data_IF_660453202844
#
_entry.id   IF_660453202844
#
_cell.length_a   1.000
_cell.length_b   1.000
_cell.length_c   1.000
_cell.angle_alpha   90.00
_cell.angle_beta   90.00
_cell.angle_gamma   90.00
#
_symmetry.space_group_name_H-M   'P 1'
#
loop_
_entity.id
_entity.type
_entity.pdbx_description
1 polymer ?
#
# COMPACT_ATOMS: atom_id res chain seq x y z
N UNK A 1 -9.12 -23.51 -7.74
CA UNK A 1 -9.83 -22.15 -7.54
C UNK A 1 -10.28 -21.96 -6.09
N UNK A 2 -8.90 -21.70 -5.76
CA UNK A 2 -8.38 -21.03 -3.75
C UNK A 2 -9.07 -19.67 -4.17
N UNK A 3 -10.39 -18.99 -3.66
CA UNK A 3 -10.54 -17.80 -3.23
C UNK A 3 -10.22 -17.66 -1.87
N UNK A 4 -9.27 -16.88 -1.39
CA UNK A 4 -9.13 -16.59 0.07
C UNK A 4 -10.42 -15.34 0.20
N UNK A 5 -11.21 -15.88 0.90
CA UNK A 5 -11.99 -14.61 1.74
C UNK A 5 -11.95 -14.51 3.33
N UNK A 6 -11.10 -12.92 3.07
CA UNK A 6 -10.97 -12.90 4.07
C UNK A 6 -12.05 -12.34 5.28
N UNK A 7 -12.71 -12.85 6.00
CA UNK A 7 -13.74 -12.47 6.92
C UNK A 7 -13.22 -10.89 7.58
N UNK A 8 -14.26 -10.32 7.47
CA UNK A 8 -14.84 -8.83 7.89
C UNK A 8 -15.36 -9.31 9.64
N UNK A 9 -14.32 -9.60 10.40
CA UNK A 9 -14.66 -9.85 11.93
C UNK A 9 -16.06 -8.86 12.49
N UNK A 10 -16.62 -8.71 13.18
CA UNK A 10 -17.73 -7.46 13.94
C UNK A 10 -16.85 -7.21 14.94
N UNK A 11 -17.15 -6.07 14.98
CA UNK A 11 -17.27 -4.96 16.51
C UNK A 11 -16.47 -5.40 18.05
N UNK A 12 -15.16 -5.08 18.10
CA UNK A 12 -15.19 -4.92 19.12
C UNK A 12 -14.34 -3.79 19.59
N UNK A 13 -14.57 -2.28 19.84
CA UNK A 13 -14.67 -1.64 20.87
C UNK A 13 -12.72 -1.05 20.76
N UNK A 14 -12.28 -0.94 19.99
CA UNK A 14 -11.71 1.03 19.88
C UNK A 14 -9.98 0.47 20.32
N UNK A 15 -9.01 -0.32 20.31
CA UNK A 15 -7.75 -0.13 20.84
C UNK A 15 -7.11 -1.74 20.48
N UNK A 16 -7.88 -2.73 20.01
CA UNK A 16 -7.51 -3.94 19.71
C UNK A 16 -7.44 -4.52 17.62
N UNK A 17 -7.66 -3.58 17.28
CA UNK A 17 -7.88 -3.41 15.67
C UNK A 17 -7.11 -2.91 14.82
N UNK A 18 -6.24 -2.03 15.81
CA UNK A 18 -4.92 -0.96 14.83
C UNK A 18 -3.43 -1.90 14.30
N UNK A 19 -3.84 -3.46 14.11
CA UNK A 19 -3.06 -4.23 14.00
C UNK A 19 -3.62 -5.47 12.19
N UNK A 20 -4.50 -4.84 12.14
CA UNK A 20 -5.03 -5.82 10.92
C UNK A 20 -4.44 -4.89 9.18
N UNK A 21 -3.36 -5.61 9.20
CA UNK A 21 -2.68 -4.91 7.30
C UNK A 21 -1.89 -3.95 7.99
N UNK A 22 -0.97 -3.60 8.56
CA UNK A 22 0.17 -2.68 8.23
C UNK A 22 0.51 -2.78 7.21
N UNK A 23 1.09 -2.26 6.38
CA UNK A 23 2.32 -2.44 5.14
C UNK A 23 3.63 -1.36 5.03
N UNK A 24 4.72 -1.79 4.97
CA UNK A 24 5.97 -0.55 4.65
C UNK A 24 5.83 -1.12 2.64
N UNK A 25 5.79 -0.09 1.96
CA UNK A 25 6.32 0.03 1.02
C UNK A 25 7.47 1.06 0.88
N UNK A 26 8.38 1.44 -0.23
CA UNK A 26 8.98 2.51 -0.57
C UNK A 26 8.86 2.73 -2.42
N UNK A 27 8.40 3.52 -2.54
CA UNK A 27 8.28 4.94 -3.20
C UNK A 27 9.26 5.43 -4.01
N UNK A 28 9.25 6.23 -4.95
CA UNK A 28 10.09 6.92 -5.16
C UNK A 28 9.27 8.75 -5.37
N UNK A 29 9.90 9.46 -4.74
CA UNK A 29 9.49 10.84 -4.13
C UNK A 29 9.99 11.73 -4.88
N UNK A 30 9.36 12.70 -5.86
CA UNK A 30 10.31 14.07 -6.05
C UNK A 30 10.37 15.02 -5.17
N UNK A 31 11.80 15.51 -4.54
CA UNK A 31 12.06 16.36 -3.70
C UNK A 31 11.44 17.64 -4.10
N UNK A 32 11.01 18.21 -5.65
CA UNK A 32 10.91 19.16 -6.01
C UNK A 32 9.33 19.41 -6.65
N UNK A 33 8.64 18.10 -5.80
CA UNK A 33 7.06 18.29 -6.23
C UNK A 33 6.50 19.94 -6.18
N UNK A 34 6.80 20.41 -5.08
CA UNK A 34 6.46 21.95 -5.35
C UNK A 34 7.20 23.02 -6.16
N UNK A 35 7.97 22.91 -6.42
CA UNK A 35 9.04 23.62 -8.08
C UNK A 35 9.03 23.04 -9.26
N UNK A 36 7.62 22.68 -10.10
CA UNK A 36 7.91 22.04 -11.48
C UNK A 36 8.91 22.67 -12.19
N UNK A 37 9.44 23.73 -12.18
CA UNK A 37 10.11 24.22 -12.77
C UNK A 37 11.60 23.58 -12.84
N UNK A 38 11.53 22.82 -11.65
CA UNK A 38 13.56 22.28 -11.61
C UNK A 38 13.29 20.71 -11.78
N UNK A 39 14.40 20.91 -12.23
CA UNK A 39 14.78 19.18 -12.69
C UNK A 39 14.28 18.10 -11.56
N UNK A 40 13.41 17.45 -12.09
CA UNK A 40 13.24 16.29 -10.94
C UNK A 40 14.29 15.12 -10.31
N UNK A 41 14.37 15.24 -9.20
CA UNK A 41 15.14 14.60 -8.14
C UNK A 41 13.99 13.67 -7.74
N UNK A 42 14.41 12.88 -7.84
CA UNK A 42 13.89 11.76 -7.05
C UNK A 42 14.84 10.64 -6.38
N UNK A 43 14.09 10.54 -4.91
CA UNK A 43 14.38 9.63 -4.16
C UNK A 43 13.66 8.65 -3.69
N UNK A 44 14.46 7.21 -2.89
CA UNK A 44 14.00 6.83 -2.63
C UNK A 44 13.31 6.85 -0.79
N UNK A 45 11.89 7.07 -0.95
CA UNK A 45 11.29 7.03 0.55
C UNK A 45 10.43 6.22 0.77
N UNK A 46 10.70 5.32 1.99
CA UNK A 46 9.72 4.34 3.10
C UNK A 46 8.30 5.38 3.55
N UNK A 47 7.55 4.59 3.13
CA UNK A 47 6.04 5.00 3.75
C UNK A 47 6.15 3.76 4.56
N UNK A 48 4.64 3.91 5.79
CA UNK A 48 4.16 2.92 6.24
C UNK A 48 2.43 2.91 5.76
N UNK A 49 1.88 2.09 5.88
CA UNK A 49 -0.13 2.53 5.47
C UNK A 49 -0.53 1.53 6.17
N UNK A 50 -2.04 1.00 5.81
CA UNK A 50 -3.02 0.31 6.26
C UNK A 50 -3.52 0.40 4.93
N UNK A 51 -3.39 -1.29 4.81
CA UNK A 51 -3.64 -2.05 3.58
C UNK A 51 -5.63 -1.93 3.46
N UNK A 52 -6.34 -1.13 2.71
CA UNK A 52 -8.20 -1.41 2.74
C UNK A 52 -8.25 -2.22 2.19
N UNK A 53 -7.88 -2.37 0.67
CA UNK A 53 -8.21 -3.20 -0.13
C UNK A 53 -7.12 -3.80 -1.10
N UNK A 54 -7.80 -5.19 -1.95
CA UNK A 54 -6.34 -5.26 -2.96
C UNK A 54 -7.61 -5.31 -4.35
N UNK A 55 -7.16 -4.51 -4.95
CA UNK A 55 -8.10 -4.31 -6.53
C UNK A 55 -7.34 -5.06 -7.48
N UNK A 56 -8.17 -6.57 -8.34
CA UNK A 56 -7.74 -7.25 -8.99
C UNK A 56 -8.29 -6.73 -10.42
N UNK A 57 -7.30 -5.76 -11.27
CA UNK A 57 -8.07 -5.44 -12.79
C UNK A 57 -7.67 -6.31 -13.95
N UNK A 58 -8.52 -7.00 -14.21
CA UNK A 58 -8.54 -8.39 -15.51
C UNK A 58 -8.81 -6.98 -17.17
N UNK A 59 -8.00 -7.16 -17.94
CA UNK A 59 -8.68 -6.54 -19.10
C UNK A 59 -9.25 -7.43 -20.33
N UNK A 60 -10.68 -7.55 -20.47
CA UNK A 60 -11.17 -8.50 -21.62
C UNK A 60 -10.93 -8.22 -22.78
N UNK A 61 -10.94 -6.61 -22.92
CA UNK A 61 -10.98 -5.94 -24.09
C UNK A 61 -10.26 -5.61 -24.73
N UNK A 62 -9.94 -6.21 -26.20
CA UNK A 62 -8.87 -6.33 -27.00
C UNK A 62 -8.22 -5.04 -27.26
N UNK A 63 -9.08 -3.70 -27.35
CA UNK A 63 -8.60 -2.37 -27.89
C UNK A 63 -8.24 -1.79 -26.03
N UNK A 64 -9.12 -2.15 -25.48
CA UNK A 64 -8.47 -2.12 -24.00
C UNK A 64 -7.18 -1.84 -23.52
N UNK A 65 -6.51 -3.21 -23.66
CA UNK A 65 -5.67 -4.17 -24.02
C UNK A 65 -4.32 -3.42 -24.54
N UNK A 66 -4.53 -2.63 -25.92
CA UNK A 66 -3.94 -2.13 -26.86
C UNK A 66 -3.71 -0.78 -26.82
N UNK A 67 -4.51 -0.17 -26.00
CA UNK A 67 -4.38 1.21 -25.17
C UNK A 67 -3.61 1.51 -24.21
N UNK A 68 -3.49 0.24 -23.61
CA UNK A 68 -3.09 0.32 -21.99
C UNK A 68 -1.50 0.04 -22.33
N UNK A 69 -0.78 -0.79 -23.74
CA UNK A 69 0.15 -1.64 -24.33
C UNK A 69 0.35 -2.83 -23.56
N UNK A 70 -0.39 -3.43 -22.83
CA UNK A 70 -0.72 -4.81 -22.36
C UNK A 70 -0.25 -5.70 -23.88
N UNK A 71 -0.10 -6.58 -23.23
CA UNK A 71 0.84 -7.90 -24.27
C UNK A 71 -0.65 -8.68 -25.07
N UNK A 72 -0.84 -8.54 -26.23
CA UNK A 72 -2.28 -9.35 -26.67
C UNK A 72 -1.84 -10.67 -26.70
N UNK A 73 -1.11 -11.25 -26.32
CA UNK A 73 -0.27 -12.67 -26.48
C UNK A 73 -0.37 -13.14 -24.92
N UNK A 74 -0.36 -12.42 -23.76
CA UNK A 74 -0.54 -12.60 -22.78
C UNK A 74 -1.93 -13.26 -21.82
N UNK A 75 -2.21 -14.25 -21.87
CA UNK A 75 -4.11 -14.55 -21.11
C UNK A 75 -3.75 -14.06 -19.80
N UNK A 76 -3.02 -13.63 -19.16
CA UNK A 76 -2.58 -13.11 -17.77
C UNK A 76 -2.04 -12.08 -17.57
N UNK A 77 -2.34 -10.91 -18.26
CA UNK A 77 -2.63 -9.62 -17.73
C UNK A 77 -3.33 -9.25 -16.35
N UNK A 78 -3.08 -9.47 -15.47
CA UNK A 78 -3.38 -9.04 -14.07
C UNK A 78 -3.15 -8.11 -13.43
N UNK A 79 -3.37 -6.83 -13.29
CA UNK A 79 -3.20 -6.14 -12.82
C UNK A 79 -3.61 -5.75 -11.36
N UNK A 80 -2.79 -6.19 -10.08
CA UNK A 80 -3.17 -5.99 -9.32
C UNK A 80 -2.70 -4.27 -8.36
N UNK A 81 -3.46 -3.76 -8.12
CA UNK A 81 -3.66 -2.73 -7.38
C UNK A 81 -3.66 -2.87 -5.90
N UNK A 82 -3.09 -1.97 -4.99
CA UNK A 82 -3.48 -1.95 -3.89
C UNK A 82 -4.28 -0.61 -3.06
N UNK A 83 -5.36 -0.11 -2.14
CA UNK A 83 -5.21 0.62 -1.64
C UNK A 83 -4.93 0.79 -0.56
N UNK A 84 -4.16 1.84 -0.12
CA UNK A 84 -3.20 1.42 1.13
C UNK A 84 -3.73 3.35 1.77
N UNK A 85 -4.24 3.13 2.74
CA UNK A 85 -4.45 4.41 3.57
C UNK A 85 -2.96 4.71 4.57
N UNK A 86 -1.94 6.05 3.98
CA UNK A 86 -1.03 6.43 4.91
C UNK A 86 -1.13 6.22 6.51
N UNK A 87 -0.53 6.15 6.99
CA UNK A 87 -0.03 6.27 8.22
C UNK A 87 1.13 7.29 8.83
N UNK A 88 0.77 8.46 9.19
CA UNK A 88 1.51 9.50 9.69
C UNK A 88 2.76 9.02 10.50
N UNK A 89 3.84 9.12 10.47
CA UNK A 89 4.23 8.61 11.16
C UNK A 89 4.52 9.66 13.01
N UNK A 90 4.47 9.45 14.07
CA UNK A 90 4.79 10.67 14.68
C UNK A 90 6.50 10.72 14.98
N UNK A 91 6.55 11.74 15.54
CA UNK A 91 7.86 12.09 15.73
C UNK A 91 8.78 11.04 16.99
N UNK A 92 9.93 10.36 16.09
CA UNK A 92 10.65 9.53 17.30
C UNK A 92 11.20 9.94 18.93
N UNK A 93 10.48 8.92 19.47
CA UNK A 93 10.78 8.97 20.80
C UNK A 93 12.12 9.23 21.31
N UNK A 94 12.53 9.95 21.81
CA UNK A 94 13.76 10.04 22.32
C UNK A 94 14.22 8.92 23.32
N UNK A 95 13.12 8.45 24.25
CA UNK A 95 13.87 6.97 24.76
C UNK A 95 14.01 5.76 24.23
N UNK A 96 13.71 5.82 23.07
CA UNK A 96 13.25 4.56 22.06
C UNK A 96 14.34 5.01 20.75
N UNK A 97 15.71 5.68 20.65
CA UNK A 97 16.39 6.12 19.84
C UNK A 97 17.57 4.52 19.71
N UNK A 98 16.77 4.01 18.57
CA UNK A 98 17.51 2.39 18.38
C UNK A 98 17.09 1.54 18.06
N UNK A 99 15.72 1.57 17.75
CA UNK A 99 14.88 0.76 17.99
C UNK A 99 14.05 0.83 16.48
N UNK A 100 13.86 0.27 15.82
CA UNK A 100 12.90 0.62 14.67
C UNK A 100 11.58 0.29 15.01
N UNK A 101 11.11 1.25 15.63
CA UNK A 101 9.66 1.19 16.44
C UNK A 101 9.22 1.99 15.72
N UNK A 102 7.94 2.51 15.26
CA UNK A 102 7.61 3.70 14.26
C UNK A 102 5.61 3.61 15.13
N UNK A 103 5.87 4.90 15.62
CA UNK A 103 4.34 5.19 16.13
C UNK A 103 3.62 6.05 15.21
N UNK A 104 1.94 5.76 14.30
CA UNK A 104 1.80 6.41 13.81
C UNK A 104 0.91 7.90 14.70
N UNK A 105 0.62 8.81 14.14
CA UNK A 105 -0.42 9.50 14.50
C UNK A 105 -1.82 9.24 14.65
N UNK A 106 -1.39 9.58 13.08
CA UNK A 106 -2.91 9.68 12.73
C UNK A 106 -3.09 8.67 11.17
N UNK A 107 -4.23 8.33 10.40
CA UNK A 107 -4.06 8.27 8.98
C UNK A 107 -4.30 9.42 8.11
N UNK A 108 -3.35 9.02 6.87
CA UNK A 108 -3.30 10.10 6.08
C UNK A 108 -4.21 9.88 4.67
N UNK A 109 -4.31 9.98 3.74
CA UNK A 109 -4.31 10.60 2.69
C UNK A 109 -4.69 8.57 1.93
N UNK A 110 -5.39 8.23 1.16
CA UNK A 110 -5.61 6.64 0.17
C UNK A 110 -5.16 6.76 -0.88
N UNK A 111 -3.65 6.07 -1.00
CA UNK A 111 -2.64 6.39 -2.09
C UNK A 111 -3.44 4.69 -2.97
N UNK A 112 -3.59 4.57 -3.98
CA UNK A 112 -3.68 3.40 -5.04
C UNK A 112 -1.68 3.22 -5.62
N UNK A 113 -1.51 1.84 -4.95
CA UNK A 113 -0.47 2.16 -5.67
C UNK A 113 -0.53 0.07 -6.28
N UNK A 114 0.59 0.10 -7.34
CA UNK A 114 0.79 -1.08 -7.36
C UNK A 114 1.02 -2.38 -6.42
N UNK A 115 0.78 -3.81 -6.59
CA UNK A 115 0.72 -4.59 -5.45
C UNK A 115 2.34 -4.70 -5.57
N UNK A 116 2.75 -5.23 -6.13
CA UNK A 116 4.34 -5.43 -6.87
C UNK A 116 5.22 -4.27 -5.79
N UNK A 117 4.74 -3.16 -5.48
CA UNK A 117 5.69 -2.05 -4.52
C UNK A 117 5.48 -2.54 -3.12
N UNK A 118 4.42 -3.19 -2.39
CA UNK A 118 4.75 -3.50 -1.42
C UNK A 118 5.95 -4.61 -0.96
N UNK A 119 6.55 -4.04 0.25
CA UNK A 119 7.58 -4.73 0.32
C UNK A 119 7.21 -5.83 1.09
N UNK A 120 6.31 -5.93 1.87
CA UNK A 120 5.59 -6.84 3.32
C UNK A 120 4.66 -6.20 3.48
N UNK A 121 3.41 -7.51 3.53
CA UNK A 121 2.65 -6.90 4.14
C UNK A 121 2.29 -7.70 5.96
N UNK A 122 2.23 -7.32 6.91
CA UNK A 122 2.26 -7.67 8.42
C UNK A 122 0.38 -7.57 8.80
N UNK A 123 -0.09 -8.84 8.90
CA UNK A 123 -0.97 -9.15 10.05
C UNK A 123 -0.84 -9.95 11.09
N UNK A 124 -1.76 -10.10 11.81
CA UNK A 124 -1.47 -10.82 12.67
C UNK A 124 -2.47 -12.22 12.13
N UNK A 125 -2.63 -13.09 12.27
CA UNK A 125 -3.32 -14.04 11.89
C UNK A 125 -4.52 -14.96 13.38
N UNK A 126 -5.46 -14.31 13.25
CA UNK A 126 -6.43 -15.13 14.20
C UNK A 126 -6.55 -16.54 13.84
N UNK A 127 -6.02 -17.47 14.26
CA UNK A 127 -6.31 -18.75 14.14
C UNK A 127 -7.94 -19.05 14.66
N UNK A 128 -8.60 -19.52 13.90
CA UNK A 128 -9.87 -19.32 13.71
C UNK A 128 -10.61 -21.26 14.61
#
# INVERSE_FOLDING_TARGET
MWALSLKKGQDNTRDAIFVQFTLQYAMYVDENEQHPQREMCLHLQTFYGQLENIFLLKFQDLNARRALKLDAAADTDVIILAAVRMCNIAPPDPDLRGLDIHFYSNMGALHMIDALCLQCIVGESREA
#
